data_IF_820628667276
#
_entry.id   IF_820628667276
#
_cell.length_a   1.000
_cell.length_b   1.000
_cell.length_c   1.000
_cell.angle_alpha   90.00
_cell.angle_beta   90.00
_cell.angle_gamma   90.00
#
_symmetry.space_group_name_H-M   'P 1'
#
loop_
_entity.id
_entity.type
_entity.pdbx_description
1 polymer ?
#
# COMPACT_ATOMS: atom_id res chain seq x y z
N UNK A 1 -16.87 26.02 30.62
CA UNK A 1 -17.37 26.52 29.29
C UNK A 1 -16.85 26.56 28.67
N UNK A 2 -15.93 25.75 28.00
CA UNK A 2 -15.90 25.25 26.72
C UNK A 2 -16.42 26.33 25.25
N UNK A 3 -16.15 27.48 25.02
CA UNK A 3 -17.09 27.79 23.91
C UNK A 3 -16.70 26.94 22.84
N UNK A 4 -17.45 26.76 22.22
CA UNK A 4 -17.84 25.60 21.27
C UNK A 4 -17.68 26.95 20.02
N UNK A 5 -16.21 27.00 19.24
CA UNK A 5 -16.00 27.36 18.36
C UNK A 5 -16.78 26.90 17.44
N UNK A 6 -17.71 27.93 16.91
CA UNK A 6 -18.97 27.45 15.49
C UNK A 6 -17.80 27.67 14.04
N UNK A 7 -17.83 26.16 13.62
CA UNK A 7 -16.90 25.97 12.65
C UNK A 7 -17.43 26.41 11.00
N UNK A 8 -16.78 27.30 10.84
CA UNK A 8 -17.92 27.88 8.99
C UNK A 8 -18.14 26.65 8.11
N UNK A 9 -18.62 25.90 7.86
CA UNK A 9 -19.49 25.01 7.13
C UNK A 9 -19.18 25.08 5.65
N UNK A 10 -18.82 26.52 5.26
CA UNK A 10 -18.34 26.90 3.64
C UNK A 10 -17.36 26.04 3.90
N UNK A 11 -16.02 27.00 4.79
CA UNK A 11 -15.06 26.62 5.03
C UNK A 11 -14.47 25.05 5.05
N UNK A 12 -15.51 24.24 5.80
CA UNK A 12 -14.96 23.06 5.88
C UNK A 12 -15.19 22.54 4.75
N UNK A 13 -16.17 23.08 3.93
CA UNK A 13 -16.62 22.60 2.46
C UNK A 13 -15.04 22.10 1.56
N UNK A 14 -15.25 23.62 1.54
CA UNK A 14 -13.72 24.15 0.53
C UNK A 14 -12.22 23.13 0.91
N UNK A 15 -12.41 22.66 2.14
CA UNK A 15 -11.14 21.72 2.04
C UNK A 15 -11.19 20.57 1.97
N UNK A 16 -12.47 19.83 1.68
CA UNK A 16 -12.73 19.11 1.49
C UNK A 16 -12.73 18.82 -0.16
N UNK A 17 -13.03 20.10 -0.59
CA UNK A 17 -13.34 19.94 -2.13
C UNK A 17 -11.90 19.99 -2.41
N UNK A 18 -10.76 20.41 -2.08
CA UNK A 18 -9.30 20.29 -1.53
C UNK A 18 -8.79 19.80 -1.99
N UNK A 19 -8.73 18.42 -0.94
CA UNK A 19 -8.70 17.47 -0.51
C UNK A 19 -8.51 16.36 -1.24
N UNK A 20 -10.36 15.94 -2.12
CA UNK A 20 -10.66 15.39 -3.12
C UNK A 20 -9.63 15.49 -4.04
N UNK A 21 -9.95 17.12 -4.81
CA UNK A 21 -9.28 17.24 -5.55
C UNK A 21 -7.67 16.64 -5.60
N UNK A 22 -7.10 17.02 -4.78
CA UNK A 22 -5.67 16.24 -4.88
C UNK A 22 -5.84 14.68 -5.08
N UNK A 23 -6.65 14.26 -4.02
CA UNK A 23 -6.92 12.97 -4.34
C UNK A 23 -6.62 12.22 -6.38
N UNK A 24 -7.54 13.07 -6.53
CA UNK A 24 -7.89 12.59 -8.00
C UNK A 24 -6.63 13.31 -8.78
N UNK A 25 -6.21 14.06 -8.54
CA UNK A 25 -4.95 14.41 -9.60
C UNK A 25 -3.73 13.14 -9.09
N UNK A 26 -3.69 12.88 -7.68
CA UNK A 26 -2.73 12.24 -7.58
C UNK A 26 -2.81 10.82 -8.21
N UNK A 27 -4.29 10.28 -8.29
CA UNK A 27 -4.63 9.17 -8.74
C UNK A 27 -4.27 9.03 -10.66
N UNK A 28 -4.85 10.34 -11.09
CA UNK A 28 -4.02 10.48 -12.32
C UNK A 28 -2.91 10.48 -12.68
N UNK A 29 -1.96 11.22 -11.64
CA UNK A 29 -0.57 11.28 -11.99
C UNK A 29 0.04 9.91 -11.84
N UNK A 30 -0.25 9.35 -10.91
CA UNK A 30 0.15 7.75 -10.67
C UNK A 30 -0.30 6.53 -11.66
N UNK A 31 -1.47 6.77 -12.68
CA UNK A 31 -2.00 5.95 -14.07
C UNK A 31 -1.13 6.62 -14.59
N UNK A 32 -0.73 7.58 -15.03
CA UNK A 32 0.06 8.10 -16.06
C UNK A 32 1.19 7.77 -15.96
N UNK A 33 2.24 7.59 -14.90
CA UNK A 33 3.74 6.71 -14.79
C UNK A 33 3.08 4.99 -14.72
N UNK A 34 2.39 4.78 -14.35
CA UNK A 34 1.80 3.08 -14.50
C UNK A 34 1.36 3.03 -15.94
N UNK A 35 1.16 3.40 -16.68
CA UNK A 35 0.82 3.25 -18.63
C UNK A 35 2.30 3.70 -18.90
N UNK A 36 3.50 4.39 -18.42
CA UNK A 36 4.23 4.78 -19.23
C UNK A 36 3.94 5.71 -20.10
N UNK A 37 3.14 6.88 -20.04
CA UNK A 37 2.52 8.12 -20.75
C UNK A 37 3.92 8.88 -19.43
N UNK A 38 4.56 9.06 -19.23
CA UNK A 38 5.40 9.89 -18.22
C UNK A 38 6.90 9.12 -18.17
N UNK A 39 7.70 9.36 -18.26
CA UNK A 39 9.14 9.08 -18.01
C UNK A 39 9.73 10.21 -16.65
N UNK A 40 9.58 9.29 -15.63
CA UNK A 40 9.93 10.13 -14.26
C UNK A 40 11.40 10.79 -14.36
N UNK A 41 12.25 9.94 -15.24
CA UNK A 41 13.51 10.43 -15.27
C UNK A 41 13.71 11.96 -15.78
N UNK A 42 12.76 12.73 -16.60
CA UNK A 42 12.41 13.63 -17.30
C UNK A 42 11.96 14.71 -17.01
N UNK A 43 10.80 14.33 -15.66
CA UNK A 43 9.97 15.39 -15.60
C UNK A 43 10.49 15.81 -14.20
N UNK A 44 9.61 16.96 -13.82
CA UNK A 44 10.06 17.30 -11.93
C UNK A 44 8.50 17.13 -11.70
N UNK A 45 8.40 17.20 -10.32
CA UNK A 45 7.13 16.41 -9.37
C UNK A 45 6.32 17.23 -9.53
N UNK A 46 6.36 19.10 -10.14
CA UNK A 46 5.41 20.05 -10.51
C UNK A 46 4.69 20.31 -11.80
N UNK A 47 5.86 19.13 -13.03
CA UNK A 47 5.42 19.05 -13.82
C UNK A 47 4.05 17.83 -14.58
N UNK A 48 4.97 16.82 -13.35
CA UNK A 48 3.87 15.86 -13.47
C UNK A 48 2.25 16.29 -12.85
N UNK A 49 2.11 16.95 -11.79
CA UNK A 49 1.26 17.70 -11.32
C UNK A 49 0.45 18.35 -12.13
N UNK A 50 0.95 19.68 -12.64
CA UNK A 50 0.20 20.04 -14.21
C UNK A 50 0.00 18.88 -15.29
N UNK A 51 0.75 18.12 -15.62
CA UNK A 51 0.00 16.99 -16.82
C UNK A 51 -1.10 16.52 -15.84
N UNK A 52 -0.76 15.87 -14.63
CA UNK A 52 -2.51 15.43 -14.14
C UNK A 52 -3.22 15.92 -14.03
N UNK A 53 -3.07 17.45 -13.54
CA UNK A 53 -4.03 18.58 -13.84
C UNK A 53 -4.97 18.87 -15.33
N UNK A 54 -3.95 18.72 -16.10
CA UNK A 54 -4.35 19.02 -17.99
C UNK A 54 -5.50 17.99 -17.96
N UNK A 55 -4.29 16.66 -17.90
CA UNK A 55 -5.34 15.29 -18.16
C UNK A 55 -6.96 15.54 -17.30
N UNK A 56 -6.70 15.64 -15.98
CA UNK A 56 -8.10 16.04 -15.81
C UNK A 56 -9.15 16.69 -16.28
N UNK A 57 -8.99 17.79 -16.65
CA UNK A 57 -9.10 18.77 -17.58
C UNK A 57 -9.89 18.11 -19.17
N UNK A 58 -8.86 17.35 -19.53
CA UNK A 58 -9.34 16.81 -20.71
C UNK A 58 -10.52 15.93 -20.79
N UNK A 59 -10.25 15.14 -19.91
CA UNK A 59 -10.98 13.78 -18.98
C UNK A 59 -12.74 14.55 -19.01
N UNK A 60 -12.96 15.54 -18.20
CA UNK A 60 -14.00 16.33 -17.78
C UNK A 60 -14.90 17.05 -19.10
N UNK A 61 -13.77 17.57 -19.79
CA UNK A 61 -14.40 17.92 -21.02
C UNK A 61 -15.05 16.82 -22.30
N UNK A 62 -14.09 15.81 -22.03
CA UNK A 62 -14.71 14.74 -22.93
C UNK A 62 -15.81 14.23 -22.92
N UNK A 63 -15.92 14.43 -21.06
CA UNK A 63 -16.94 13.41 -20.78
C UNK A 63 -16.70 11.79 -20.37
N UNK A 64 -15.22 11.32 -20.76
CA UNK A 64 -15.09 10.64 -20.45
C UNK A 64 -14.32 10.28 -19.16
N UNK A 65 -14.87 10.91 -17.97
CA UNK A 65 -14.90 10.55 -16.53
C UNK A 65 -15.77 9.36 -16.08
N UNK A 66 -15.47 8.40 -16.17
CA UNK A 66 -16.13 7.33 -14.66
C UNK A 66 -15.25 7.42 -13.43
N UNK A 67 -15.38 7.96 -12.67
CA UNK A 67 -15.49 8.54 -10.92
C UNK A 67 -15.50 6.88 -10.10
N UNK A 68 -15.06 5.84 -10.06
CA UNK A 68 -14.79 5.40 -8.79
C UNK A 68 -14.40 5.22 -7.78
N UNK A 69 -15.00 5.64 -6.64
CA UNK A 69 -14.12 6.21 -5.60
C UNK A 69 -13.93 4.52 -4.76
N UNK A 70 -12.77 4.37 -4.47
CA UNK A 70 -12.45 3.15 -4.28
C UNK A 70 -11.86 3.52 -2.70
N UNK A 71 -12.42 3.16 -1.73
CA UNK A 71 -11.60 3.57 -0.25
C UNK A 71 -10.79 2.27 0.11
N UNK A 72 -9.40 2.83 0.25
CA UNK A 72 -8.38 2.27 0.87
C UNK A 72 -8.66 1.85 2.16
N UNK A 73 -8.74 0.66 2.54
CA UNK A 73 -8.72 0.51 3.97
C UNK A 73 -7.05 -0.22 4.15
N UNK A 74 -6.62 0.10 3.49
CA UNK A 74 -4.46 -0.93 3.45
C UNK A 74 -4.16 -0.23 5.27
N UNK A 75 -4.48 0.75 5.44
CA UNK A 75 -3.83 1.38 6.68
C UNK A 75 -4.75 1.09 8.15
N UNK A 76 -5.81 0.62 7.90
CA UNK A 76 -7.08 -0.24 8.83
C UNK A 76 -6.67 -1.25 9.04
N UNK A 77 -5.86 -1.96 8.08
CA UNK A 77 -5.88 -3.26 8.19
C UNK A 77 -4.80 -3.58 8.55
N UNK A 78 -3.85 -2.79 8.83
CA UNK A 78 -2.73 -2.83 9.18
C UNK A 78 -2.62 -2.53 10.78
N UNK A 79 -3.29 -1.33 10.77
CA UNK A 79 -3.45 -1.21 12.67
C UNK A 79 -4.53 -1.81 12.68
N UNK A 80 -5.06 -2.58 12.54
CA UNK A 80 -5.98 -3.76 13.08
C UNK A 80 -4.72 -4.75 13.60
N UNK A 81 -3.66 -5.27 12.55
CA UNK A 81 -3.16 -6.26 12.81
C UNK A 81 -2.24 -5.95 14.30
N UNK A 82 -1.56 -5.04 14.17
CA UNK A 82 -0.84 -4.26 15.16
C UNK A 82 -1.51 -4.51 16.41
N UNK A 83 -2.98 -3.43 16.39
CA UNK A 83 -3.88 -3.49 17.90
C UNK A 83 -3.85 -4.42 18.20
N UNK A 84 -4.41 -6.02 17.49
CA UNK A 84 -4.89 -7.40 17.89
C UNK A 84 -3.25 -8.62 18.63
N UNK A 85 -2.13 -7.71 17.81
CA UNK A 85 -0.73 -8.13 18.30
C UNK A 85 -0.80 -8.13 19.93
N UNK A 86 -0.30 -6.87 19.71
CA UNK A 86 -0.61 -5.74 21.43
C UNK A 86 -1.61 -6.48 22.37
N UNK A 87 -2.87 -6.30 21.74
CA UNK A 87 -3.95 -7.34 22.80
C UNK A 87 -3.26 -8.72 22.88
N UNK A 88 -2.42 -9.48 22.30
CA UNK A 88 -2.11 -10.87 22.37
C UNK A 88 -2.88 -11.69 22.01
N UNK A 89 -3.61 -11.47 20.60
CA UNK A 89 -5.06 -12.05 20.54
C UNK A 89 -4.14 -12.14 18.37
N UNK A 90 -2.49 -13.19 18.76
CA UNK A 90 -2.04 -13.20 17.26
C UNK A 90 -2.78 -13.70 16.59
N UNK A 91 -3.62 -14.56 16.63
CA UNK A 91 -4.27 -15.23 15.36
C UNK A 91 -4.90 -14.56 14.41
N UNK A 92 -5.58 -13.13 15.22
CA UNK A 92 -6.48 -12.04 14.64
C UNK A 92 -5.46 -11.43 13.69
N UNK A 93 -4.18 -11.04 14.25
CA UNK A 93 -3.11 -10.47 13.93
C UNK A 93 -2.41 -11.00 13.01
N UNK A 94 -2.57 -12.33 12.73
CA UNK A 94 -2.21 -13.23 11.23
C UNK A 94 -2.81 -13.26 10.50
N UNK A 95 -4.14 -12.97 10.70
CA UNK A 95 -4.89 -13.01 9.78
C UNK A 95 -5.20 -11.31 8.80
N UNK A 96 -5.11 -10.27 10.08
CA UNK A 96 -4.75 -8.91 9.17
C UNK A 96 -3.95 -8.95 8.75
N UNK A 97 -2.61 -9.38 8.70
CA UNK A 97 -1.23 -8.97 8.21
C UNK A 97 -1.66 -9.97 7.25
N UNK A 98 -1.71 -11.47 6.95
CA UNK A 98 -2.10 -12.11 5.55
C UNK A 98 -3.23 -11.14 4.70
N UNK A 99 -4.01 -10.56 5.18
CA UNK A 99 -5.04 -10.15 4.06
C UNK A 99 -3.91 -8.22 3.81
N UNK A 100 -3.31 -8.40 4.58
CA UNK A 100 -2.50 -6.67 4.03
C UNK A 100 -2.02 -7.30 3.30
N UNK A 101 -0.85 -8.25 3.44
CA UNK A 101 -0.33 -8.54 2.19
C UNK A 101 -0.67 -9.14 0.77
N UNK A 102 -2.10 -9.94 0.67
CA UNK A 102 -2.57 -10.24 -0.08
C UNK A 102 -3.67 -9.27 -0.70
N UNK A 103 -3.83 -7.99 -0.38
CA UNK A 103 -4.05 -6.69 -0.52
C UNK A 103 -3.03 -5.92 -1.22
N UNK A 104 -1.83 -5.58 -0.45
CA UNK A 104 -0.83 -5.15 -1.47
C UNK A 104 -0.12 -5.95 -2.73
N UNK A 105 -0.28 -6.99 -2.60
CA UNK A 105 0.01 -7.92 -3.47
C UNK A 105 -0.77 -7.74 -4.78
N UNK A 106 -1.77 -7.48 -4.63
CA UNK A 106 -3.23 -7.79 -5.58
C UNK A 106 -3.17 -6.26 -6.25
N UNK A 107 -2.59 -4.92 -5.70
CA UNK A 107 -2.77 -3.47 -6.33
C UNK A 107 -1.22 -4.13 -7.28
N UNK A 108 0.07 -4.38 -6.45
CA UNK A 108 0.54 -4.48 -7.25
C UNK A 108 0.70 -5.49 -8.68
N UNK A 109 0.03 -6.06 -8.13
CA UNK A 109 -0.44 -7.26 -9.59
C UNK A 109 -0.88 -6.72 -10.80
N UNK A 110 -2.34 -6.12 -10.61
CA UNK A 110 -2.73 -5.15 -10.96
C UNK A 110 -2.31 -3.86 -12.32
N UNK A 111 -1.43 -3.01 -11.30
CA UNK A 111 -0.83 -2.09 -12.15
C UNK A 111 0.22 -2.92 -13.03
N UNK A 112 1.02 -3.96 -12.75
CA UNK A 112 1.73 -4.40 -13.78
C UNK A 112 1.07 -5.56 -14.71
N UNK A 113 -0.19 -5.85 -14.72
CA UNK A 113 -1.00 -6.40 -15.74
C UNK A 113 -1.23 -5.15 -16.46
N UNK A 114 -1.79 -4.47 -16.15
CA UNK A 114 -1.94 -2.60 -17.03
C UNK A 114 -0.81 -2.24 -17.93
N UNK A 115 0.04 -2.10 -17.14
CA UNK A 115 1.57 -1.47 -17.89
C UNK A 115 1.98 -2.88 -19.03
N UNK A 116 1.57 -3.75 -19.15
CA UNK A 116 1.67 -5.66 -19.59
C UNK A 116 0.43 -5.39 -21.11
N UNK A 117 -0.15 -4.25 -20.79
CA UNK A 117 -1.59 -4.39 -21.46
C UNK A 117 -2.28 -5.43 -21.20
N UNK A 118 -2.55 -5.96 -20.46
CA UNK A 118 -3.23 -7.68 -20.18
C UNK A 118 -4.77 -7.21 -19.73
N UNK A 119 -5.52 -8.18 -20.47
CA UNK A 119 -7.17 -7.44 -20.27
C UNK A 119 -7.46 -7.46 -18.80
N UNK A 120 -8.32 -7.20 -18.39
CA UNK A 120 -9.24 -6.98 -16.64
C UNK A 120 -9.15 -8.08 -16.37
N UNK A 121 -9.97 -8.87 -17.17
CA UNK A 121 -9.80 -10.56 -17.18
C UNK A 121 -8.73 -11.45 -16.66
N UNK A 122 -7.73 -10.62 -17.32
CA UNK A 122 -6.54 -11.72 -16.96
C UNK A 122 -5.41 -11.09 -15.71
N UNK A 123 -6.07 -9.95 -15.65
CA UNK A 123 -5.57 -8.93 -14.00
C UNK A 123 -6.18 -9.93 -13.05
N UNK A 124 -7.31 -10.29 -13.57
CA UNK A 124 -8.03 -10.78 -12.30
C UNK A 124 -7.78 -12.31 -11.78
N UNK A 125 -7.75 -12.79 -12.93
CA UNK A 125 -7.12 -14.18 -12.58
C UNK A 125 -5.74 -14.61 -12.11
N UNK A 126 -4.88 -13.82 -12.46
CA UNK A 126 -3.73 -13.72 -11.32
C UNK A 126 -3.27 -13.27 -9.95
N UNK A 127 -4.87 -11.66 -10.02
CA UNK A 127 -4.98 -12.08 -8.66
C UNK A 127 -5.58 -13.00 -7.63
N UNK A 128 -6.80 -13.75 -8.49
CA UNK A 128 -7.10 -15.15 -7.74
C UNK A 128 -5.72 -15.98 -7.39
N UNK A 129 -4.81 -15.72 -7.83
CA UNK A 129 -4.02 -17.20 -7.41
C UNK A 129 -3.13 -17.06 -5.97
N UNK A 130 -3.07 -18.30 -5.55
CA UNK A 130 -2.49 -18.20 -3.92
C UNK A 130 -1.38 -17.77 -3.33
N UNK A 131 -1.14 -17.32 -2.26
CA UNK A 131 0.09 -16.51 -1.88
C UNK A 131 1.41 -17.31 -2.43
N UNK A 132 1.32 -18.54 -2.57
CA UNK A 132 3.36 -19.45 -2.84
C UNK A 132 3.12 -19.62 -4.71
N UNK A 133 1.58 -19.22 -5.17
CA UNK A 133 2.14 -18.91 -6.78
C UNK A 133 2.27 -17.84 -7.02
N UNK A 134 1.54 -16.75 -6.19
CA UNK A 134 1.43 -14.76 -6.55
C UNK A 134 3.16 -14.78 -5.99
N UNK A 135 3.61 -15.12 -5.10
CA UNK A 135 4.90 -14.84 -5.14
C UNK A 135 5.88 -15.75 -5.44
N UNK A 136 5.70 -16.44 -6.36
CA UNK A 136 6.71 -17.61 -7.17
C UNK A 136 6.82 -17.37 -8.44
N UNK A 137 5.59 -17.55 -9.27
CA UNK A 137 5.92 -18.00 -11.07
C UNK A 137 5.02 -17.32 -11.73
N UNK A 138 3.90 -16.61 -10.56
CA UNK A 138 3.37 -15.51 -11.44
C UNK A 138 4.40 -14.09 -11.49
N UNK A 139 4.89 -13.52 -9.93
CA UNK A 139 5.94 -12.63 -9.95
C UNK A 139 6.98 -12.78 -11.13
N UNK A 140 7.89 -13.62 -10.93
CA UNK A 140 8.55 -13.95 -12.18
C UNK A 140 8.10 -13.18 -13.32
N UNK A 141 6.94 -13.69 -14.07
CA UNK A 141 6.39 -13.63 -14.77
C UNK A 141 6.04 -12.23 -15.39
N UNK A 142 5.14 -11.55 -14.42
CA UNK A 142 5.45 -9.96 -14.45
C UNK A 142 6.53 -9.51 -14.27
N UNK A 143 7.10 -8.99 -13.28
CA UNK A 143 8.37 -8.18 -12.57
C UNK A 143 9.37 -8.62 -13.36
N UNK A 144 9.78 -9.64 -14.25
CA UNK A 144 10.86 -10.23 -14.68
C UNK A 144 12.13 -10.40 -13.91
N UNK A 145 11.57 -10.76 -12.36
CA UNK A 145 12.62 -11.06 -11.13
C UNK A 145 11.91 -12.21 -10.30
N UNK A 146 13.19 -12.79 -9.32
CA UNK A 146 12.38 -13.68 -8.46
C UNK A 146 11.65 -12.41 -7.18
N UNK A 147 11.11 -13.19 -6.42
CA UNK A 147 10.45 -11.93 -5.53
C UNK A 147 11.74 -12.60 -4.43
N UNK A 148 12.14 -11.58 -3.26
CA UNK A 148 12.89 -11.56 -2.70
C UNK A 148 12.64 -12.65 -1.24
N UNK A 149 13.87 -13.61 -1.02
CA UNK A 149 13.47 -15.19 -0.78
C UNK A 149 12.64 -15.31 0.71
N UNK A 150 13.36 -14.02 1.76
CA UNK A 150 13.60 -13.97 3.09
C UNK A 150 11.90 -13.28 3.10
N UNK A 151 11.80 -12.20 2.76
CA UNK A 151 10.55 -11.67 2.58
C UNK A 151 9.22 -12.41 1.97
N UNK A 152 9.61 -13.59 1.00
CA UNK A 152 8.70 -14.60 0.16
C UNK A 152 8.41 -15.54 1.89
N UNK A 153 9.56 -16.18 2.39
CA UNK A 153 9.64 -16.94 3.71
C UNK A 153 8.55 -16.57 4.79
N UNK A 154 8.79 -15.25 4.95
CA UNK A 154 8.01 -14.43 6.19
C UNK A 154 6.30 -14.55 6.07
N UNK A 155 6.05 -13.82 4.56
CA UNK A 155 5.06 -13.94 4.20
C UNK A 155 4.38 -15.27 4.27
N UNK A 156 4.83 -16.24 3.45
CA UNK A 156 4.24 -17.41 3.66
C UNK A 156 4.48 -18.26 4.58
N UNK A 157 5.13 -18.13 5.82
CA UNK A 157 4.65 -18.14 7.29
C UNK A 157 3.77 -17.58 7.75
N UNK A 158 3.48 -16.35 7.84
CA UNK A 158 2.56 -15.22 8.44
C UNK A 158 0.75 -16.33 7.52
N UNK A 159 1.31 -16.58 5.95
CA UNK A 159 0.32 -16.91 5.84
C UNK A 159 -0.35 -18.56 5.85
N UNK A 160 0.60 -19.27 6.24
CA UNK A 160 0.80 -20.76 6.96
C UNK A 160 -0.55 -20.40 8.24
N UNK A 161 0.14 -19.66 9.23
CA UNK A 161 -0.41 -19.44 10.40
C UNK A 161 -2.10 -18.99 10.66
N UNK A 162 -2.43 -18.27 9.54
CA UNK A 162 -3.34 -17.95 8.83
C UNK A 162 -4.28 -19.12 8.77
N UNK A 163 -3.81 -19.77 8.03
CA UNK A 163 -4.51 -21.12 7.10
C UNK A 163 -4.81 -22.51 8.62
N UNK A 164 -3.80 -22.07 8.96
CA UNK A 164 -3.54 -22.56 10.22
C UNK A 164 -5.23 -22.62 11.50
N UNK A 165 -5.48 -21.40 11.66
CA UNK A 165 -6.11 -20.74 12.45
C UNK A 165 -7.30 -20.83 11.99
N UNK A 166 -7.97 -20.65 10.69
CA UNK A 166 -8.73 -20.49 9.43
C UNK A 166 -9.53 -22.27 9.46
N UNK A 167 -8.44 -22.65 9.24
CA UNK A 167 -8.95 -24.25 8.17
C UNK A 167 -8.77 -25.67 9.40
N UNK A 168 -8.11 -24.96 10.18
CA UNK A 168 -7.42 -26.65 11.47
C UNK A 168 -7.64 -26.22 12.60
N UNK A 169 -8.21 -26.72 13.64
CA UNK A 169 -8.03 -26.54 15.08
C UNK A 169 -6.61 -26.01 15.21
N UNK A 170 -6.43 -24.91 15.92
CA UNK A 170 -4.80 -24.46 16.44
C UNK A 170 -4.92 -25.46 17.55
N UNK A 171 -4.03 -26.46 17.06
CA UNK A 171 -3.50 -27.45 17.92
C UNK A 171 -2.48 -27.26 19.08
N UNK A 172 -2.32 -26.81 20.13
CA UNK A 172 -1.60 -26.82 20.86
C UNK A 172 -0.73 -27.92 20.79
N UNK A 173 0.98 -27.91 20.82
CA UNK A 173 1.54 -29.00 20.82
C UNK A 173 1.99 -29.63 22.11
N UNK A 174 0.97 -30.46 22.56
CA UNK A 174 0.83 -30.91 23.82
C UNK A 174 2.41 -31.59 24.83
N UNK A 175 3.49 -31.70 23.58
CA UNK A 175 4.88 -31.41 23.87
C UNK A 175 5.49 -30.05 24.01
N UNK A 176 4.74 -28.97 23.88
CA UNK A 176 5.41 -27.78 24.14
C UNK A 176 4.50 -27.09 25.35
N UNK A 177 3.94 -27.72 25.97
CA UNK A 177 3.14 -27.50 27.30
C UNK A 177 4.34 -26.87 28.53
N UNK A 178 5.59 -27.77 28.12
CA UNK A 178 6.46 -28.08 29.18
C UNK A 178 7.68 -26.79 29.27
N UNK A 179 7.46 -25.76 27.98
CA UNK A 179 8.35 -24.88 27.38
C UNK A 179 7.45 -23.35 27.51
N UNK A 180 6.75 -22.87 28.59
CA UNK A 180 6.03 -21.45 27.88
C UNK A 180 7.03 -20.26 27.38
N UNK A 181 8.32 -20.01 28.34
CA UNK A 181 9.16 -19.33 27.74
C UNK A 181 9.24 -19.45 25.77
N UNK A 182 10.03 -20.44 25.90
CA UNK A 182 9.78 -20.60 24.11
C UNK A 182 8.80 -20.43 23.23
N UNK A 183 7.99 -21.26 24.14
CA UNK A 183 6.22 -20.58 23.08
C UNK A 183 6.32 -19.11 22.67
N UNK A 184 6.42 -18.89 24.00
CA UNK A 184 6.17 -16.59 24.14
C UNK A 184 7.30 -16.18 22.50
N UNK A 185 8.67 -16.83 22.92
CA UNK A 185 9.62 -16.30 22.36
C UNK A 185 9.26 -16.78 20.89
N UNK A 186 8.94 -18.04 20.16
CA UNK A 186 8.67 -18.22 19.22
C UNK A 186 7.20 -17.34 18.85
N UNK A 187 6.24 -17.02 19.03
CA UNK A 187 5.22 -15.99 19.50
C UNK A 187 5.87 -14.98 18.54
N UNK A 188 6.11 -14.11 19.76
CA UNK A 188 7.29 -12.88 19.43
C UNK A 188 7.84 -12.73 18.15
N UNK A 189 8.80 -13.85 18.15
CA UNK A 189 9.66 -13.70 17.26
C UNK A 189 8.85 -13.72 15.36
N UNK A 190 7.53 -14.42 15.46
CA UNK A 190 6.77 -14.45 14.32
C UNK A 190 5.92 -13.36 13.83
N UNK A 191 5.27 -12.70 14.90
CA UNK A 191 4.91 -11.48 14.95
C UNK A 191 5.77 -10.20 14.43
N UNK A 192 7.00 -9.80 14.68
CA UNK A 192 7.91 -9.30 14.36
C UNK A 192 8.20 -9.76 13.15
N UNK A 193 8.30 -10.84 12.69
CA UNK A 193 8.50 -10.98 11.06
C UNK A 193 7.41 -10.61 10.26
N UNK A 194 6.20 -10.50 10.46
CA UNK A 194 5.23 -10.93 10.38
C UNK A 194 4.78 -9.00 9.98
N UNK A 195 5.11 -7.95 11.24
CA UNK A 195 5.30 -6.66 10.99
C UNK A 195 6.28 -6.61 9.99
N UNK A 196 7.84 -6.77 9.73
CA UNK A 196 8.83 -6.70 9.26
C UNK A 196 8.42 -7.06 7.66
N UNK A 197 7.58 -8.05 6.98
CA UNK A 197 7.47 -8.20 5.80
C UNK A 197 6.56 -7.07 5.52
N UNK A 198 5.56 -6.27 6.28
CA UNK A 198 4.38 -5.88 5.89
C UNK A 198 5.60 -4.62 5.32
N UNK A 199 6.35 -4.09 6.38
CA UNK A 199 7.35 -2.65 5.88
C UNK A 199 7.89 -3.04 4.36
N UNK A 200 8.67 -4.24 4.58
CA UNK A 200 9.69 -4.85 3.44
C UNK A 200 9.06 -5.11 2.05
N UNK A 201 7.62 -5.51 1.97
CA UNK A 201 6.99 -5.51 1.03
C UNK A 201 6.28 -4.13 0.64
N UNK A 202 5.88 -3.32 1.25
CA UNK A 202 5.78 -1.91 0.62
C UNK A 202 6.82 -1.15 0.26
N UNK A 203 7.92 -1.18 1.26
CA UNK A 203 9.29 -0.69 0.80
C UNK A 203 9.41 -1.38 -0.68
N UNK A 204 9.50 -2.77 -1.11
CA UNK A 204 10.10 -3.56 -1.97
C UNK A 204 8.84 -2.90 -3.09
N UNK A 205 7.84 -2.56 -3.19
CA UNK A 205 6.86 -2.57 -3.98
C UNK A 205 7.19 -0.92 -4.35
N UNK A 206 7.29 -0.06 -3.49
CA UNK A 206 7.09 1.40 -3.80
C UNK A 206 8.53 1.27 -4.67
N UNK A 207 9.55 0.40 -4.55
CA UNK A 207 11.12 0.86 -5.30
C UNK A 207 10.74 0.03 -6.57
N UNK A 208 9.86 -1.00 -6.91
CA UNK A 208 9.63 -1.62 -8.03
C UNK A 208 8.87 -0.65 -9.28
N UNK A 209 7.87 -0.18 -8.68
CA UNK A 209 6.95 0.30 -9.23
C UNK A 209 6.87 1.91 -9.80
N UNK A 210 7.51 2.61 -8.71
CA UNK A 210 7.97 4.21 -9.31
C UNK A 210 9.29 4.06 -8.46
N UNK A 211 10.27 5.06 -9.22
CA UNK A 211 11.81 5.34 -8.81
C UNK A 211 11.55 5.75 -7.06
N UNK A 212 12.03 5.05 -5.74
CA UNK A 212 11.78 5.21 -4.52
C UNK A 212 12.77 6.44 -4.83
N UNK A 213 13.60 7.30 -5.52
CA UNK A 213 14.48 8.10 -5.40
C UNK A 213 13.96 9.46 -6.26
N UNK A 214 13.54 9.88 -4.97
CA UNK A 214 13.31 11.82 -5.66
C UNK A 214 11.99 12.10 -5.10
N UNK A 215 11.09 13.31 -5.25
CA UNK A 215 10.31 13.90 -4.52
C UNK A 215 8.75 13.68 -4.98
N UNK A 216 8.85 13.19 -6.36
CA UNK A 216 7.79 11.91 -7.24
C UNK A 216 7.35 10.84 -6.24
N UNK A 217 8.32 10.27 -6.35
CA UNK A 217 7.85 8.64 -5.53
C UNK A 217 7.82 8.80 -4.13
N UNK A 218 8.36 9.74 -3.10
CA UNK A 218 7.52 10.12 -1.83
C UNK A 218 6.06 10.94 -2.16
N UNK A 219 5.95 11.73 -3.05
CA UNK A 219 4.60 12.06 -3.38
C UNK A 219 3.44 11.09 -3.51
N UNK A 220 4.08 10.28 -4.77
CA UNK A 220 3.13 9.33 -5.24
C UNK A 220 2.34 8.35 -3.83
N UNK A 221 3.46 8.47 -2.95
CA UNK A 221 3.13 7.27 -1.91
C UNK A 221 2.51 7.80 -0.27
N UNK A 222 2.64 9.09 -0.26
CA UNK A 222 2.52 9.93 0.60
C UNK A 222 1.00 9.56 0.97
N UNK A 223 0.18 9.17 2.18
CA UNK A 223 -1.34 9.24 2.56
C UNK A 223 -1.31 11.00 2.71
N UNK A 224 -0.63 11.74 2.97
CA UNK A 224 -0.67 12.74 3.41
C UNK A 224 -0.76 13.66 1.66
N UNK A 225 -1.43 14.32 1.73
CA UNK A 225 -2.09 14.90 0.62
C UNK A 225 -1.15 16.47 0.52
N UNK A 226 -0.28 17.00 1.70
CA UNK A 226 0.17 18.03 1.07
C UNK A 226 1.75 17.69 0.58
N UNK A 227 1.84 18.40 -0.79
CA UNK A 227 3.41 18.49 -1.09
C UNK A 227 3.78 19.45 0.07
N UNK A 228 4.98 19.49 0.32
CA UNK A 228 5.72 20.81 1.34
C UNK A 228 5.57 21.85 0.57
N UNK A 229 5.25 22.93 0.82
CA UNK A 229 6.20 23.53 0.06
C UNK A 229 7.09 24.74 0.09
N UNK A 230 7.67 24.20 1.63
CA UNK A 230 8.52 25.35 2.39
C UNK A 230 10.03 24.38 2.37
N UNK A 231 10.21 22.56 2.13
CA UNK A 231 11.27 22.00 2.25
C UNK A 231 12.64 22.35 2.30
N UNK A 232 12.92 23.43 1.59
CA UNK A 232 14.43 24.36 1.52
C UNK A 232 13.50 25.93 1.82
N UNK A 233 13.37 26.56 3.18
CA UNK A 233 13.63 27.74 3.61
C UNK A 233 15.14 27.76 3.81
N UNK A 234 15.59 28.25 2.30
CA UNK A 234 16.69 29.11 1.81
C UNK A 234 17.03 29.81 3.00
N UNK A 235 18.22 29.78 3.94
CA UNK A 235 18.43 31.31 4.94
C UNK A 235 18.98 31.94 4.24
N UNK A 236 18.22 32.73 3.87
CA UNK A 236 18.99 34.49 3.69
C UNK A 236 19.57 34.97 5.20
N UNK A 237 20.60 34.91 5.57
CA UNK A 237 21.03 35.60 6.39
C UNK A 237 20.77 36.96 5.97
N UNK A 238 20.19 37.89 6.81
CA UNK A 238 19.70 39.14 6.72
C UNK A 238 20.68 39.51 7.61
N UNK A 239 21.96 40.47 6.80
CA UNK A 239 22.96 41.21 7.62
C UNK A 239 22.45 42.60 8.03
#
# INVERSE_FOLDING_TARGET
MTEDEETDPDAELEDVKGLIASLVIKGIARSMVIQGEVDLDAVSGQDLLDLAKRRLVELVRSGDVDFTMILDHTENILTDARTHAENGKDEYAFVFYALYYEHILNRAIRERAIQLDLSEKEGLELMRRGMPEKLGLTWKLLFGAKFPEELRADILATSRRRNSFIHYKWHADPTLESNLEAEEARRSKSLAAAERAAVDLTDHLNRLLVSPDGDIGKWLHSSRLTPDPDSESDGREID
#
